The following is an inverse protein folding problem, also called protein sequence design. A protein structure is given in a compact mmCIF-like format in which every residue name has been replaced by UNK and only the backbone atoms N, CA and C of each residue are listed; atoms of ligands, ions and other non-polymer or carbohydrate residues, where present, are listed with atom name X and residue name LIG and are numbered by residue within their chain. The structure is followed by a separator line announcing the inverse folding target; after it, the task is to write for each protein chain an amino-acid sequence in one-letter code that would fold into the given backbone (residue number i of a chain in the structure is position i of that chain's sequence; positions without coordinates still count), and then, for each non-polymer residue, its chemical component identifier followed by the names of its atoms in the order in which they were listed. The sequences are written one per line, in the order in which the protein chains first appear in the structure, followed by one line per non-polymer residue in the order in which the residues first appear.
data_IF_130531061255
#
_entry.id   IF_130531061255
#
_cell.length_a   1.000
_cell.length_b   1.000
_cell.length_c   1.000
_cell.angle_alpha   90.00
_cell.angle_beta   90.00
_cell.angle_gamma   90.00
#
_symmetry.space_group_name_H-M   'P 1'
#
loop_
_entity.id
_entity.type
_entity.pdbx_description
1 polymer ?
#
# COMPACT_ATOMS: atom_id res chain seq x y z
N UNK A 1 -8.42 -1.20 12.94
CA UNK A 1 -8.15 -2.80 12.30
C UNK A 1 -7.84 -3.10 13.78
N UNK A 2 -7.64 -4.53 13.96
CA UNK A 2 -7.45 -5.19 15.36
C UNK A 2 -8.39 -6.14 15.92
N UNK A 3 -7.35 -7.11 16.77
CA UNK A 3 -7.70 -8.47 17.78
C UNK A 3 -7.67 -7.89 18.83
N UNK A 4 -8.53 -7.76 19.40
CA UNK A 4 -8.32 -7.85 21.01
C UNK A 4 -8.25 -9.39 21.06
N UNK A 5 -7.07 -9.38 21.99
CA UNK A 5 -6.51 -10.72 22.20
C UNK A 5 -7.12 -11.73 23.81
N UNK A 6 -7.62 -10.69 24.48
CA UNK A 6 -8.61 -10.90 25.86
C UNK A 6 -10.08 -11.71 25.45
N UNK A 7 -10.62 -11.21 24.40
CA UNK A 7 -12.54 -11.56 23.68
C UNK A 7 -11.82 -12.49 22.93
N UNK A 8 -10.82 -12.36 22.12
CA UNK A 8 -10.55 -13.44 20.94
C UNK A 8 -11.39 -12.46 19.52
N UNK A 9 -11.78 -11.32 19.81
CA UNK A 9 -12.87 -10.28 18.80
C UNK A 9 -11.54 -9.90 17.50
N UNK A 10 -11.81 -10.20 16.49
CA UNK A 10 -10.90 -9.67 15.61
C UNK A 10 -11.34 -8.73 14.61
N UNK A 11 -11.52 -7.54 14.21
CA UNK A 11 -11.81 -6.48 13.70
C UNK A 11 -10.37 -5.90 12.03
N UNK A 12 -11.80 -6.07 11.11
CA UNK A 12 -11.06 -6.16 10.06
C UNK A 12 -12.25 -5.55 8.96
N UNK A 13 -11.28 -4.68 7.86
CA UNK A 13 -12.50 -4.37 6.90
C UNK A 13 -12.44 -4.89 5.89
N UNK A 14 -13.81 -5.00 5.23
CA UNK A 14 -13.85 -6.14 3.90
C UNK A 14 -14.34 -5.13 3.15
N UNK A 15 -13.88 -5.56 2.02
CA UNK A 15 -14.56 -4.73 0.28
C UNK A 15 -15.65 -4.76 0.20
N UNK A 16 -16.74 -3.58 -0.37
CA UNK A 16 -18.06 -4.52 -0.93
C UNK A 16 -18.01 -5.42 -1.86
N UNK A 17 -19.03 -5.92 -2.82
CA UNK A 17 -18.68 -6.96 -3.82
C UNK A 17 -18.27 -6.54 -5.47
N UNK A 18 -19.01 -5.10 -5.78
CA UNK A 18 -18.45 -4.12 -6.33
C UNK A 18 -18.68 -2.82 -6.03
N UNK A 19 -19.17 -1.67 -6.78
CA UNK A 19 -19.39 -0.37 -7.16
C UNK A 19 -20.86 -0.05 -6.70
N UNK A 20 -21.58 -1.22 -6.97
CA UNK A 20 -23.33 -0.79 -6.81
C UNK A 20 -23.80 -2.25 -6.10
N UNK A 21 -23.12 -2.75 -5.29
CA UNK A 21 -23.49 -4.17 -4.38
C UNK A 21 -22.52 -3.69 -3.28
N UNK A 22 -23.41 -3.51 -2.12
CA UNK A 22 -22.44 -3.28 -1.10
C UNK A 22 -22.48 -4.67 0.17
N UNK A 23 -22.60 -5.76 -0.67
CA UNK A 23 -22.51 -6.86 0.23
C UNK A 23 -20.34 -7.22 0.26
N UNK A 24 -20.72 -8.34 1.05
CA UNK A 24 -19.45 -8.39 1.51
C UNK A 24 -18.70 -8.80 0.08
N UNK A 25 -17.41 -8.45 -0.21
CA UNK A 25 -16.55 -8.84 -1.52
C UNK A 25 -15.54 -9.45 -0.86
N UNK A 26 -14.67 -10.45 -2.00
CA UNK A 26 -14.07 -11.21 -1.88
C UNK A 26 -12.16 -10.55 -0.52
N UNK A 27 -12.28 -9.63 -1.03
CA UNK A 27 -11.05 -8.67 0.03
C UNK A 27 -11.19 -8.15 0.91
N UNK A 28 -10.26 -8.51 2.10
CA UNK A 28 -10.44 -8.27 3.41
C UNK A 28 -8.57 -7.64 3.51
N UNK A 29 -8.57 -6.63 4.58
CA UNK A 29 -8.16 -5.69 5.16
C UNK A 29 -7.50 -6.05 6.62
N UNK A 30 -6.55 -6.92 7.27
CA UNK A 30 -6.61 -7.69 8.72
C UNK A 30 -5.10 -7.07 9.14
N UNK A 31 -4.61 -7.26 10.41
CA UNK A 31 -3.84 -7.90 11.02
C UNK A 31 -3.47 -9.25 11.30
N UNK A 32 -2.16 -9.54 10.81
CA UNK A 32 -2.03 -10.59 11.18
C UNK A 32 -0.95 -10.91 12.07
N UNK A 33 -1.22 -12.10 12.88
CA UNK A 33 0.46 -12.22 13.83
C UNK A 33 0.97 -13.57 13.86
N UNK A 34 1.65 -13.93 12.89
CA UNK A 34 2.17 -15.69 13.03
C UNK A 34 3.52 -14.92 14.16
N UNK A 35 3.58 -14.64 15.00
CA UNK A 35 4.94 -14.03 15.86
C UNK A 35 5.10 -12.75 15.92
N UNK A 36 4.89 -11.80 14.96
CA UNK A 36 5.29 -10.52 14.39
C UNK A 36 3.96 -9.74 13.92
N UNK A 37 3.68 -8.96 14.13
CA UNK A 37 2.18 -8.01 13.36
C UNK A 37 2.42 -7.63 12.33
N UNK A 38 1.24 -8.31 11.14
CA UNK A 38 1.66 -7.54 9.69
C UNK A 38 0.39 -6.90 9.60
N UNK A 39 0.43 -6.28 8.58
CA UNK A 39 -0.81 -5.96 7.76
C UNK A 39 -0.69 -6.77 6.45
N UNK A 40 -1.85 -7.27 6.32
CA UNK A 40 -2.29 -7.93 5.38
C UNK A 40 -3.09 -7.48 4.01
N UNK A 41 -3.38 -7.74 3.24
CA UNK A 41 -4.58 -8.28 2.09
C UNK A 41 -4.77 -9.24 1.79
N UNK A 42 -6.20 -9.73 1.55
CA UNK A 42 -6.24 -10.97 1.24
C UNK A 42 -7.51 -11.30 0.16
N UNK A 43 -7.51 -11.16 -0.69
CA UNK A 43 -8.80 -12.05 -0.93
C UNK A 43 -8.76 -13.61 -0.61
N UNK A 44 -9.85 -13.56 -0.17
CA UNK A 44 -10.58 -15.30 0.74
C UNK A 44 -9.12 -15.69 1.54
N UNK A 45 -8.48 -16.50 1.38
CA UNK A 45 -7.16 -17.16 1.72
C UNK A 45 -6.26 -17.07 1.63
N UNK A 46 -6.14 -16.50 -0.22
CA UNK A 46 -5.11 -15.92 -0.53
C UNK A 46 -4.46 -14.50 0.10
N UNK A 47 -3.16 -14.55 0.34
CA UNK A 47 -2.37 -13.28 0.97
C UNK A 47 -2.30 -12.63 -0.53
N UNK A 48 -2.60 -11.66 -1.16
CA UNK A 48 -2.06 -10.84 -2.21
C UNK A 48 -1.85 -9.27 -1.48
N UNK A 49 -1.20 -9.03 -0.11
CA UNK A 49 -0.24 -8.46 -0.27
C UNK A 49 -0.04 -8.13 1.66
N UNK A 50 1.53 -8.24 1.41
CA UNK A 50 1.67 -7.88 3.21
C UNK A 50 2.98 -6.95 3.32
N UNK A 51 2.30 -5.88 4.45
CA UNK A 51 3.48 -4.50 4.43
C UNK A 51 4.64 -4.71 5.02
N UNK A 52 4.48 -6.41 5.62
CA UNK A 52 5.86 -6.77 6.71
C UNK A 52 5.26 -5.77 7.94
N UNK A 53 6.02 -5.75 9.17
CA UNK A 53 5.89 -5.53 10.61
C UNK A 53 5.97 -3.91 10.67
N UNK A 54 5.47 -3.72 11.82
CA UNK A 54 5.31 -1.94 12.22
C UNK A 54 7.01 -1.61 12.59
N UNK A 55 7.49 -0.55 12.07
CA UNK A 55 9.03 0.05 12.20
C UNK A 55 8.64 1.13 13.05
N UNK A 56 7.57 1.45 14.54
CA UNK A 56 7.65 2.28 14.92
C UNK A 56 6.73 3.57 14.33
N UNK A 57 6.68 3.50 13.18
CA UNK A 57 6.46 5.24 12.19
C UNK A 57 5.09 5.03 11.17
N UNK A 58 5.80 3.06 10.72
CA UNK A 58 4.45 2.71 9.76
C UNK A 58 4.42 1.03 9.48
N UNK A 59 3.83 0.46 8.75
CA UNK A 59 4.04 -0.93 8.23
C UNK A 59 5.39 -0.54 7.30
N UNK A 60 6.60 -1.86 7.52
CA UNK A 60 7.70 -1.42 6.55
C UNK A 60 7.57 -1.33 4.45
N UNK A 61 6.55 -1.87 4.32
CA UNK A 61 5.97 -2.28 3.21
C UNK A 61 5.08 -1.47 2.60
N UNK A 62 4.90 0.01 3.67
CA UNK A 62 3.48 1.19 3.23
C UNK A 62 4.60 1.92 2.46
N UNK A 63 4.75 2.49 1.19
CA UNK A 63 4.91 3.68 0.88
C UNK A 63 5.07 5.04 1.24
N UNK A 64 6.63 6.08 1.47
CA UNK A 64 6.78 6.52 2.27
C UNK A 64 6.44 8.07 1.70
N UNK A 65 5.10 8.83 2.79
CA UNK A 65 4.53 9.22 2.26
C UNK A 65 4.44 10.78 3.92
N UNK A 66 5.12 12.01 3.72
CA UNK A 66 5.07 13.06 4.88
C UNK A 66 3.52 12.92 4.84
N UNK A 67 3.05 12.38 5.88
CA UNK A 67 1.26 12.37 6.28
C UNK A 67 1.48 13.30 7.32
N UNK A 68 0.70 14.71 7.06
CA UNK A 68 0.09 15.57 7.94
C UNK A 68 -1.36 15.69 8.21
N UNK A 69 -2.10 14.30 7.76
CA UNK A 69 -3.89 14.97 7.85
C UNK A 69 -4.20 13.61 9.02
N UNK A 70 -3.20 12.64 9.18
CA UNK A 70 -3.57 12.04 10.19
C UNK A 70 -2.74 11.01 10.81
N UNK A 71 -2.20 10.69 12.22
CA UNK A 71 -1.44 9.71 12.98
C UNK A 71 -1.98 8.52 12.47
N UNK A 72 -0.75 7.73 12.25
CA UNK A 72 -0.83 6.29 12.97
C UNK A 72 -0.47 5.85 13.98
N UNK A 73 -1.50 5.22 14.93
CA UNK A 73 -1.53 4.62 16.22
C UNK A 73 -1.58 2.59 15.69
N UNK A 74 -0.55 2.73 16.42
CA UNK A 74 -0.40 1.12 16.42
C UNK A 74 -0.23 0.58 18.26
N UNK A 75 -0.86 -0.61 18.28
CA UNK A 75 -0.91 -1.01 19.91
C UNK A 75 -0.59 -2.69 19.85
N UNK A 76 0.11 -3.08 20.12
CA UNK A 76 0.49 -4.28 20.38
C UNK A 76 1.21 -5.00 22.23
N UNK A 77 0.26 -5.16 22.72
CA UNK A 77 0.38 -6.00 23.86
C UNK A 77 -0.11 -7.30 24.62
N UNK A 78 -0.68 -6.91 25.51
CA UNK A 78 -1.17 -8.62 26.02
C UNK A 78 -2.47 -8.92 26.19
N UNK A 79 -3.27 -7.80 25.61
CA UNK A 79 -4.91 -7.33 25.75
C UNK A 79 -5.26 -7.15 24.49
N UNK A 80 -4.51 -6.50 23.46
CA UNK A 80 -5.00 -5.62 22.25
C UNK A 80 -3.59 -5.90 21.21
N UNK A 81 -4.31 -6.09 20.26
CA UNK A 81 -3.41 -6.01 18.71
C UNK A 81 -3.93 -4.88 17.96
N UNK A 82 -3.81 -3.82 17.61
CA UNK A 82 -4.58 -2.74 16.72
C UNK A 82 -3.44 -2.08 15.87
N UNK A 83 -4.30 -1.53 14.80
CA UNK A 83 -3.68 -0.18 14.50
C UNK A 83 -5.19 1.06 13.90
N UNK A 84 -4.86 2.21 14.40
CA UNK A 84 -5.55 2.69 14.11
C UNK A 84 -5.00 3.74 13.29
N UNK A 85 -6.15 5.36 12.98
CA UNK A 85 -5.86 6.37 12.42
C UNK A 85 -6.62 7.51 13.09
N UNK A 86 -5.92 8.44 13.66
CA UNK A 86 -6.34 9.63 14.13
C UNK A 86 -6.20 11.03 13.37
N UNK A 87 -7.06 11.36 13.37
CA UNK A 87 -7.11 12.84 12.28
C UNK A 87 -6.55 13.73 13.36
N UNK A 88 -5.47 14.41 12.15
CA UNK A 88 -4.57 15.77 13.09
C UNK A 88 -4.95 16.99 13.22
N UNK A 89 -6.36 16.99 13.15
CA UNK A 89 -7.34 18.07 13.51
C UNK A 89 -8.91 17.69 13.44
N UNK A 90 -9.59 18.37 14.73
CA UNK A 90 -10.98 17.88 14.91
C UNK A 90 -11.90 18.30 13.38
N UNK A 91 -11.30 19.57 12.51
CA UNK A 91 -12.06 19.84 11.42
C UNK A 91 -11.77 18.67 10.57
N UNK A 92 -10.98 17.78 10.26
CA UNK A 92 -10.75 17.02 9.32
C UNK A 92 -11.45 15.09 10.17
N UNK A 93 -12.33 14.84 8.56
CA UNK A 93 -13.27 13.57 9.03
C UNK A 93 -12.36 12.82 7.93
N UNK A 94 -11.83 11.16 8.25
CA UNK A 94 -10.50 10.26 7.14
C UNK A 94 -11.24 9.45 7.49
N UNK A 95 -11.63 8.42 6.38
CA UNK A 95 -11.91 7.54 5.87
C UNK A 95 -10.95 6.04 5.33
N UNK A 96 -10.65 5.14 5.75
CA UNK A 96 -10.09 4.12 4.80
C UNK A 96 -10.55 2.83 4.65
N UNK A 97 -11.08 2.44 3.24
CA UNK A 97 -11.39 1.68 3.05
C UNK A 97 -10.66 0.62 1.95
N UNK A 98 -10.96 -0.76 1.52
CA UNK A 98 -10.23 -1.52 0.40
C UNK A 98 -11.40 -1.67 -0.59
N UNK A 99 -11.23 -1.68 -2.00
CA UNK A 99 -11.96 -2.44 -3.19
C UNK A 99 -11.76 -3.42 -3.23
N UNK A 100 -12.81 -4.05 -4.40
CA UNK A 100 -13.00 -4.95 -4.55
C UNK A 100 -11.85 -5.44 -5.44
N UNK A 101 -10.99 -4.54 -6.42
CA UNK A 101 -10.06 -4.89 -6.96
C UNK A 101 -8.49 -4.81 -6.17
N UNK A 102 -8.59 -4.86 -5.04
CA UNK A 102 -7.21 -5.36 -4.22
C UNK A 102 -6.79 -3.36 -3.54
N UNK A 103 -7.19 -2.29 -4.00
CA UNK A 103 -6.99 -1.13 -3.53
C UNK A 103 -7.00 -0.98 -2.29
N UNK A 104 -5.74 -0.27 -1.50
CA UNK A 104 -6.52 0.93 -0.21
C UNK A 104 -6.57 1.69 -0.43
N UNK A 105 -7.99 2.81 -0.10
CA UNK A 105 -8.89 3.82 -0.69
C UNK A 105 -8.38 4.66 0.86
N UNK A 106 -8.16 5.97 0.55
CA UNK A 106 -8.63 6.95 1.86
C UNK A 106 -9.08 8.11 1.11
N UNK A 107 -10.15 8.10 2.05
CA UNK A 107 -10.96 9.45 1.63
C UNK A 107 -11.00 10.44 2.76
N UNK A 108 -10.77 11.80 2.35
CA UNK A 108 -10.82 12.91 3.12
C UNK A 108 -12.06 14.19 3.05
N UNK A 109 -12.78 14.15 3.99
CA UNK A 109 -13.77 15.19 4.22
C UNK A 109 -13.19 16.84 5.28
N UNK A 110 -12.65 17.65 4.85
CA UNK A 110 -12.20 18.87 5.18
C UNK A 110 -13.72 19.61 5.71
N UNK A 111 -13.76 20.55 6.61
CA UNK A 111 -14.93 21.14 7.32
C UNK A 111 -14.94 22.14 6.14
N UNK A 112 -15.92 22.41 5.97
CA UNK A 112 -16.76 23.40 4.82
C UNK A 112 -16.76 22.81 3.21
N UNK A 113 -16.54 21.73 3.34
CA UNK A 113 -16.52 20.61 2.32
C UNK A 113 -17.70 20.14 2.14
N UNK A 114 -18.41 19.82 1.24
CA UNK A 114 -19.39 18.64 1.24
C UNK A 114 -19.62 17.24 0.09
N UNK A 115 -18.07 17.32 -0.21
CA UNK A 115 -17.68 16.03 -0.95
C UNK A 115 -16.16 15.24 -0.44
N UNK A 116 -16.25 13.84 -0.05
CA UNK A 116 -15.09 13.46 -0.22
C UNK A 116 -13.83 13.83 -1.21
N UNK A 117 -12.75 13.90 -0.81
CA UNK A 117 -11.50 13.69 -1.62
C UNK A 117 -10.73 12.39 -1.33
N UNK A 118 -10.31 12.23 -2.61
CA UNK A 118 -9.09 11.05 -2.36
C UNK A 118 -8.12 11.16 -2.04
N UNK A 119 -7.62 10.76 -1.15
CA UNK A 119 -6.35 11.23 -0.49
C UNK A 119 -4.61 10.52 -1.23
N UNK A 120 -5.44 9.48 -0.88
CA UNK A 120 -4.69 8.31 -2.34
C UNK A 120 -5.50 6.91 -2.43
N UNK A 121 -4.94 6.44 -3.72
CA UNK A 121 -5.80 4.92 -4.10
C UNK A 121 -4.67 4.27 -4.35
N UNK A 122 -3.97 3.66 -3.55
CA UNK A 122 -2.66 2.59 -3.84
C UNK A 122 -2.90 1.31 -3.80
N UNK A 123 -2.48 0.74 -4.67
CA UNK A 123 -2.37 -0.65 -4.85
C UNK A 123 -0.77 -1.25 -4.40
N UNK A 124 -1.32 -1.84 -3.33
CA UNK A 124 0.04 -2.27 -2.54
C UNK A 124 0.69 -3.42 -2.92
N UNK A 125 1.56 -3.26 -4.03
CA UNK A 125 2.93 -4.44 -4.50
C UNK A 125 3.11 -5.31 -3.73
N UNK A 126 2.82 -6.40 -4.03
CA UNK A 126 3.92 -7.46 -2.85
C UNK A 126 5.28 -6.84 -3.25
N UNK A 127 6.49 -7.12 -2.16
CA UNK A 127 7.83 -6.71 -2.51
C UNK A 127 7.90 -7.60 -3.82
N UNK A 128 7.32 -8.92 -4.06
CA UNK A 128 8.12 -9.74 -5.16
C UNK A 128 7.48 -8.76 -6.59
N UNK A 129 6.40 -8.51 -6.35
CA UNK A 129 6.17 -7.73 -7.60
C UNK A 129 6.67 -6.51 -8.25
N UNK A 130 7.08 -5.61 -7.02
CA UNK A 130 8.05 -4.82 -7.40
C UNK A 130 9.18 -4.71 -7.76
N UNK A 131 10.12 -6.28 -7.37
CA UNK A 131 11.34 -6.63 -7.80
C UNK A 131 11.00 -7.05 -9.70
N UNK A 132 9.85 -8.03 -9.60
CA UNK A 132 9.89 -8.18 -11.04
C UNK A 132 9.60 -6.43 -11.72
N UNK A 133 8.53 -5.96 -11.47
CA UNK A 133 8.42 -5.07 -12.22
C UNK A 133 10.04 -3.74 -12.07
N UNK A 134 11.06 -3.88 -10.88
CA UNK A 134 11.85 -3.15 -11.26
C UNK A 134 12.83 -3.83 -11.87
N UNK A 135 12.80 -5.01 -12.55
CA UNK A 135 13.88 -5.79 -12.97
C UNK A 135 13.05 -5.67 -14.44
N UNK A 136 11.65 -6.01 -15.15
CA UNK A 136 11.54 -5.42 -15.74
C UNK A 136 12.07 -4.10 -16.51
N UNK A 137 11.55 -3.11 -15.94
CA UNK A 137 12.00 -1.73 -15.94
C UNK A 137 13.76 -1.77 -16.29
N UNK A 138 14.29 -2.38 -15.59
CA UNK A 138 15.65 -2.55 -16.40
C UNK A 138 16.14 -3.51 -17.68
N UNK A 139 15.77 -4.05 -17.44
CA UNK A 139 15.81 -4.69 -18.90
C UNK A 139 15.11 -4.41 -19.97
N UNK A 140 14.28 -3.47 -19.99
CA UNK A 140 14.14 -2.21 -21.20
C UNK A 140 14.47 -1.10 -21.16
N UNK A 141 15.16 -0.80 -20.08
CA UNK A 141 16.05 0.27 -19.85
C UNK A 141 17.62 -0.08 -20.91
N UNK A 142 18.19 -1.24 -20.83
CA UNK A 142 19.31 -2.18 -21.03
C UNK A 142 18.78 -2.33 -22.53
N UNK A 143 17.89 -2.85 -23.01
CA UNK A 143 17.93 -3.00 -24.34
C UNK A 143 17.62 -1.63 -25.18
N UNK A 144 16.77 -0.89 -24.59
CA UNK A 144 16.45 0.74 -25.00
C UNK A 144 17.95 1.06 -25.70
N UNK A 145 18.91 1.04 -24.69
CA UNK A 145 20.82 1.54 -24.83
C UNK A 145 21.29 0.53 -25.85
N UNK A 146 21.24 -0.26 -26.01
CA UNK A 146 21.48 -1.46 -27.09
C UNK A 146 21.38 -0.82 -28.04
N UNK A 147 20.01 -0.66 -28.45
CA UNK A 147 18.94 -0.44 -29.71
C UNK A 147 19.56 0.94 -29.88
N UNK A 148 20.19 2.04 -29.21
CA UNK A 148 20.12 3.23 -29.34
C UNK A 148 22.08 3.01 -29.64
N UNK A 149 22.58 2.32 -29.00
CA UNK A 149 24.25 2.50 -29.30
C UNK A 149 24.63 1.80 -30.92
N UNK A 150 23.73 0.82 -31.12
CA UNK A 150 23.72 -0.24 -32.75
C UNK A 150 23.12 0.93 -33.54
N UNK A 151 22.53 1.69 -33.36
CA UNK A 151 22.11 3.04 -34.38
C UNK A 151 22.76 4.16 -34.74
N UNK A 152 24.06 3.84 -33.59
CA UNK A 152 24.51 5.35 -33.65
C UNK A 152 26.19 4.59 -34.00
N UNK A 153 26.29 3.35 -33.98
CA UNK A 153 27.63 2.80 -34.95
C UNK A 153 27.51 2.38 -36.22
N UNK A 154 25.37 2.42 -36.35
CA UNK A 154 25.45 1.97 -38.20
C UNK A 154 25.80 3.62 -38.67
N UNK A 155 25.69 4.68 -38.06
CA UNK A 155 25.42 5.85 -38.17
C UNK A 155 26.57 6.45 -38.43
N UNK A 156 28.04 5.94 -38.31
CA UNK A 156 29.20 6.44 -38.04
C UNK A 156 29.78 6.76 -36.74
N UNK A 157 28.87 7.37 -35.57
CA UNK A 157 29.09 8.19 -35.14
C UNK A 157 29.20 7.14 -33.56
N UNK A 158 30.54 8.01 -32.53
CA UNK A 158 31.28 7.36 -32.08
C UNK A 158 30.96 8.12 -30.56
N UNK A 159 30.61 7.16 -29.48
CA UNK A 159 30.26 7.70 -27.87
C UNK A 159 30.91 8.08 -27.18
N UNK A 160 32.00 9.34 -26.67
CA UNK A 160 32.64 9.30 -26.04
C UNK A 160 31.73 9.41 -24.80
N UNK A 161 31.29 8.75 -23.80
CA UNK A 161 30.56 8.99 -22.40
C UNK A 161 31.22 8.09 -21.39
N UNK A 162 31.53 8.28 -20.30
CA UNK A 162 32.27 7.58 -19.17
C UNK A 162 30.69 7.56 -18.34
N UNK A 163 30.52 5.95 -17.75
CA UNK A 163 29.26 5.83 -16.60
C UNK A 163 30.07 5.54 -15.98
N UNK A 164 30.05 6.30 -14.63
CA UNK A 164 30.71 6.56 -13.22
C UNK A 164 29.12 6.39 -12.58
N UNK A 165 29.30 4.42 -11.58
CA UNK A 165 28.28 4.10 -11.20
C UNK A 165 28.21 4.37 -9.48
#
# INVERSE_FOLDING_TARGET
MGWNLSTGVNRYLTSCKDDNDPSLGDITSRIDNPGMPQFVLRRGSEKIFQAGPWNGIRFSGTGVSSNKIFKSIFVYNSEDLYYMNEASDNSIITWQTVNQSGLVQRFVLNKGNSSWSTMYSSRNYPFVVLMESAKSAADQFVSAYTDLFLNLRENGMSFVGRLDV
#
